data_IF_255756213702
#
_entry.id   IF_255756213702
#
_cell.length_a   1.000
_cell.length_b   1.000
_cell.length_c   1.000
_cell.angle_alpha   90.00
_cell.angle_beta   90.00
_cell.angle_gamma   90.00
#
_symmetry.space_group_name_H-M   'P 1'
#
loop_
_entity.id
_entity.type
_entity.pdbx_description
1 polymer ?
#
# COMPACT_ATOMS: atom_id res chain seq x y z
N UNK A 1 12.58 17.63 29.53
CA UNK A 1 11.41 16.99 29.54
C UNK A 1 11.01 15.30 28.68
N UNK A 2 11.85 14.48 29.75
CA UNK A 2 11.45 13.21 29.70
C UNK A 2 10.85 12.27 29.48
N UNK A 3 9.86 12.34 27.99
CA UNK A 3 8.86 11.20 28.04
C UNK A 3 9.28 9.68 28.31
N UNK A 4 8.75 9.29 29.10
CA UNK A 4 8.61 7.89 29.76
C UNK A 4 8.89 7.07 28.45
N UNK A 5 9.35 6.38 27.65
CA UNK A 5 9.03 5.52 26.33
C UNK A 5 7.92 4.44 26.78
N UNK A 6 7.04 4.99 26.49
CA UNK A 6 5.98 3.80 26.54
C UNK A 6 6.54 2.56 25.78
N UNK A 7 6.96 1.52 26.43
CA UNK A 7 7.17 0.32 26.30
C UNK A 7 6.36 -0.72 25.70
N UNK A 8 6.13 -0.28 24.52
CA UNK A 8 5.18 -1.33 23.74
C UNK A 8 5.51 -3.09 23.82
N UNK A 9 5.27 -3.46 24.58
CA UNK A 9 5.06 -4.92 24.49
C UNK A 9 4.59 -6.12 23.96
N UNK A 10 4.94 -6.77 23.51
CA UNK A 10 4.51 -7.93 22.61
C UNK A 10 3.21 -8.52 23.17
N UNK A 11 2.91 -8.30 24.61
CA UNK A 11 1.52 -8.14 24.92
C UNK A 11 0.22 -6.92 24.25
N UNK A 12 1.23 -6.00 23.85
CA UNK A 12 0.30 -4.87 23.33
C UNK A 12 -0.10 -5.06 21.57
N UNK A 13 1.16 -5.70 21.12
CA UNK A 13 0.84 -6.02 19.83
C UNK A 13 0.40 -7.30 19.13
N UNK A 14 0.08 -7.84 20.00
CA UNK A 14 0.05 -9.71 19.70
C UNK A 14 -1.47 -9.93 19.20
N UNK A 15 -2.53 -9.20 20.36
CA UNK A 15 -4.09 -9.44 20.17
C UNK A 15 -4.03 -8.34 18.64
N UNK A 16 -4.08 -7.25 18.35
CA UNK A 16 -4.55 -6.88 17.13
C UNK A 16 -3.82 -7.23 15.95
N UNK A 17 -2.89 -7.74 15.95
CA UNK A 17 -2.00 -8.55 14.88
C UNK A 17 -2.51 -9.77 14.79
N UNK A 18 -2.88 -10.39 15.71
CA UNK A 18 -3.80 -11.60 15.72
C UNK A 18 -5.39 -11.66 15.03
N UNK A 19 -5.97 -10.78 15.86
CA UNK A 19 -6.76 -10.20 15.03
C UNK A 19 -7.35 -9.80 13.60
N UNK A 20 -6.01 -9.06 13.00
CA UNK A 20 -6.01 -8.74 11.46
C UNK A 20 -5.71 -9.62 11.19
N UNK A 21 -4.58 -10.67 11.18
CA UNK A 21 -4.35 -11.53 10.29
C UNK A 21 -5.72 -12.63 10.13
N UNK A 22 -6.11 -12.79 11.20
CA UNK A 22 -7.58 -14.17 11.48
C UNK A 22 -8.31 -12.82 10.54
N UNK A 23 -8.53 -12.14 10.54
CA UNK A 23 -9.60 -10.99 9.24
C UNK A 23 -8.99 -11.11 7.78
N UNK A 24 -7.45 -11.38 7.76
CA UNK A 24 -7.34 -11.06 6.26
C UNK A 24 -6.83 -12.76 5.89
N UNK A 25 -6.95 -13.90 6.63
CA UNK A 25 -6.65 -15.15 5.93
C UNK A 25 -8.01 -15.76 5.78
N UNK A 26 -9.32 -14.84 6.75
CA UNK A 26 -10.68 -15.64 6.63
C UNK A 26 -10.85 -14.85 5.11
N UNK A 27 -10.86 -13.79 4.53
CA UNK A 27 -11.02 -12.88 3.48
C UNK A 27 -10.05 -14.14 2.00
N UNK A 28 -8.83 -14.53 2.74
CA UNK A 28 -7.98 -15.36 1.48
C UNK A 28 -9.22 -16.87 1.37
N UNK A 29 -8.95 -17.28 2.11
CA UNK A 29 -10.19 -18.66 2.52
C UNK A 29 -11.38 -17.82 1.38
N UNK A 30 -11.94 -17.05 1.57
CA UNK A 30 -13.20 -16.89 1.04
C UNK A 30 -12.93 -16.72 -0.26
N UNK A 31 -12.42 -15.76 -0.63
CA UNK A 31 -12.18 -15.63 -1.62
C UNK A 31 -11.12 -16.10 -3.30
N UNK A 32 -10.30 -17.24 -2.22
CA UNK A 32 -9.34 -18.19 -2.57
C UNK A 32 -9.95 -19.24 -3.04
N UNK A 33 -9.72 -19.85 -1.57
CA UNK A 33 -9.76 -21.27 -1.69
C UNK A 33 -10.68 -21.58 -0.90
N UNK A 34 -12.20 -21.27 -1.38
CA UNK A 34 -13.45 -21.52 -1.03
C UNK A 34 -13.78 -22.14 -2.42
N UNK A 35 -14.96 -23.07 -2.87
CA UNK A 35 -15.25 -23.09 -3.62
C UNK A 35 -16.34 -22.65 -4.34
N UNK A 36 -16.86 -21.32 -4.19
CA UNK A 36 -16.80 -19.54 -4.91
C UNK A 36 -15.96 -19.07 -5.09
N UNK A 37 -14.69 -19.09 -4.46
CA UNK A 37 -13.41 -18.20 -4.42
C UNK A 37 -13.10 -18.45 -6.24
N UNK A 38 -12.13 -17.31 -6.39
CA UNK A 38 -11.35 -17.43 -7.44
C UNK A 38 -9.72 -17.28 -7.46
N UNK A 39 -9.67 -18.42 -8.12
CA UNK A 39 -8.02 -18.66 -7.94
C UNK A 39 -7.07 -17.63 -8.75
N UNK A 40 -7.40 -16.04 -8.91
CA UNK A 40 -6.85 -14.98 -9.55
C UNK A 40 -6.30 -14.53 -8.59
N UNK A 41 -6.19 -14.36 -7.63
CA UNK A 41 -4.92 -13.87 -6.37
C UNK A 41 -6.45 -13.50 -5.13
N UNK A 42 -5.55 -12.73 -4.36
CA UNK A 42 -6.30 -12.45 -3.15
C UNK A 42 -6.61 -10.76 -3.40
N UNK A 43 -5.64 -10.25 -4.18
CA UNK A 43 -6.46 -8.44 -4.52
C UNK A 43 -7.81 -8.42 -5.21
N UNK A 44 -8.98 -9.05 -4.76
CA UNK A 44 -10.05 -8.96 -5.27
C UNK A 44 -10.19 -6.93 -5.01
N UNK A 45 -11.08 -6.54 -6.10
CA UNK A 45 -11.30 -5.11 -5.97
C UNK A 45 -11.53 -4.71 -4.39
N UNK A 46 -12.54 -5.13 -3.72
CA UNK A 46 -13.12 -5.42 -2.25
C UNK A 46 -12.34 -5.07 -1.54
N UNK A 47 -11.49 -6.21 -1.25
CA UNK A 47 -10.40 -6.90 -0.55
C UNK A 47 -9.69 -5.42 -0.23
N UNK A 48 -8.69 -4.90 -1.70
CA UNK A 48 -8.20 -4.16 -1.62
C UNK A 48 -8.61 -2.53 -0.87
N UNK A 49 -9.97 -1.98 -1.44
CA UNK A 49 -10.54 -1.30 -1.38
C UNK A 49 -10.80 -1.46 1.16
N UNK A 50 -11.12 -2.50 0.84
CA UNK A 50 -11.40 -2.63 2.42
C UNK A 50 -10.48 -2.52 3.66
N UNK A 51 -9.14 -2.71 2.82
CA UNK A 51 -7.22 -2.36 3.35
C UNK A 51 -7.42 -1.06 3.41
N UNK A 52 -7.36 -0.64 2.69
CA UNK A 52 -7.03 0.97 1.78
C UNK A 52 -8.15 1.73 2.95
N UNK A 53 -9.43 1.58 2.79
CA UNK A 53 -10.05 2.63 3.46
C UNK A 53 -9.78 2.83 4.76
N UNK A 54 -10.19 1.69 5.20
CA UNK A 54 -9.73 1.23 7.27
C UNK A 54 -8.14 1.95 7.17
N UNK A 55 -7.33 1.28 6.48
CA UNK A 55 -5.90 1.88 7.30
C UNK A 55 -5.80 3.40 6.77
N UNK A 56 -6.11 3.69 5.74
CA UNK A 56 -5.86 5.44 5.50
C UNK A 56 -7.00 6.16 6.56
N UNK A 57 -7.65 5.52 7.37
CA UNK A 57 -8.62 6.11 8.51
C UNK A 57 -8.30 6.01 9.82
N UNK A 58 -7.39 4.76 9.56
CA UNK A 58 -6.72 4.70 11.26
C UNK A 58 -5.54 5.45 11.34
N UNK A 59 -4.56 5.14 9.91
CA UNK A 59 -3.77 6.54 9.79
C UNK A 59 -3.89 7.50 10.33
N UNK A 60 -5.00 8.16 9.94
CA UNK A 60 -5.28 9.57 10.08
C UNK A 60 -5.73 9.86 11.41
N UNK A 61 -6.43 8.91 12.15
CA UNK A 61 -6.79 8.71 13.42
C UNK A 61 -5.01 8.52 14.14
N UNK A 62 -4.18 7.63 14.02
CA UNK A 62 -3.03 7.76 14.29
C UNK A 62 -2.29 9.58 14.33
N UNK A 63 -2.11 9.95 13.15
CA UNK A 63 -1.28 11.60 12.87
C UNK A 63 -2.10 12.41 13.70
N UNK A 64 -2.93 12.69 14.08
CA UNK A 64 -3.68 12.72 15.39
C UNK A 64 -4.16 12.20 16.56
N UNK A 65 -3.18 11.53 16.62
CA UNK A 65 -3.02 10.78 18.58
C UNK A 65 -3.93 10.08 19.08
N UNK A 66 -5.14 9.92 18.01
CA UNK A 66 -6.47 9.19 18.62
C UNK A 66 -6.23 7.69 19.03
N UNK A 67 -5.38 6.85 17.81
CA UNK A 67 -5.15 5.94 18.39
C UNK A 67 -3.24 5.54 18.28
N UNK A 68 -2.89 4.74 18.82
CA UNK A 68 -1.80 4.19 18.70
C UNK A 68 -1.12 3.80 17.33
N UNK A 69 -0.12 4.20 16.35
CA UNK A 69 0.43 3.95 15.15
C UNK A 69 0.53 2.21 15.07
N UNK A 70 0.48 1.82 16.20
CA UNK A 70 0.65 -0.38 16.32
C UNK A 70 -0.32 -0.58 15.52
N UNK A 71 -1.77 0.14 16.01
CA UNK A 71 -2.68 -0.06 15.55
C UNK A 71 -3.04 -0.50 13.90
N UNK A 72 -2.68 0.74 13.19
CA UNK A 72 -2.72 1.09 11.78
C UNK A 72 -1.37 -0.57 10.68
N UNK A 73 -0.61 -0.62 11.51
CA UNK A 73 0.44 -1.07 11.82
C UNK A 73 0.13 -2.50 11.42
N UNK A 74 -0.39 -3.42 12.61
CA UNK A 74 -1.07 -4.77 12.43
C UNK A 74 -1.88 -5.17 11.29
N UNK A 75 -2.92 -4.04 11.11
CA UNK A 75 -3.48 -4.08 9.88
C UNK A 75 -3.11 -4.17 8.82
N UNK A 76 -2.23 -3.48 8.32
CA UNK A 76 -1.83 -3.42 7.15
C UNK A 76 -0.47 -4.50 6.80
N UNK A 77 0.44 -5.10 7.98
CA UNK A 77 1.17 -5.78 7.66
C UNK A 77 0.23 -7.60 7.93
N UNK A 78 -0.87 -7.45 8.42
CA UNK A 78 -1.49 -8.60 8.45
C UNK A 78 -1.66 -8.72 7.10
N UNK A 79 -2.28 -8.12 6.13
CA UNK A 79 -2.98 -7.43 4.57
C UNK A 79 -1.54 -8.27 3.96
N UNK A 80 -0.33 -7.79 4.15
CA UNK A 80 0.64 -7.93 2.80
C UNK A 80 1.00 -8.65 3.00
N UNK A 81 0.96 -9.42 4.27
CA UNK A 81 1.73 -10.98 4.54
C UNK A 81 1.38 -11.63 3.54
N UNK A 82 -0.44 -11.99 3.79
CA UNK A 82 -1.14 -12.89 3.46
C UNK A 82 -1.33 -12.37 1.69
N UNK A 83 -0.93 -11.40 1.60
CA UNK A 83 -1.17 -11.02 -0.01
C UNK A 83 0.36 -11.40 -0.85
N UNK A 84 1.50 -11.29 0.31
CA UNK A 84 3.31 -11.65 -0.18
C UNK A 84 2.76 -13.19 -0.79
N UNK A 85 2.15 -14.03 -0.11
CA UNK A 85 2.32 -15.48 0.25
C UNK A 85 1.41 -15.80 -0.83
N UNK A 86 0.22 -15.29 -1.33
CA UNK A 86 -0.56 -15.27 -2.55
C UNK A 86 0.43 -14.97 -3.34
N UNK A 87 1.05 -14.04 -3.82
CA UNK A 87 2.19 -13.81 -4.84
C UNK A 87 2.95 -14.35 -5.11
N UNK A 88 3.92 -15.11 -3.77
CA UNK A 88 4.80 -16.15 -4.35
C UNK A 88 4.10 -17.41 -4.52
N UNK A 89 2.67 -17.93 -4.13
CA UNK A 89 2.59 -18.85 -4.54
C UNK A 89 1.90 -19.23 -5.87
N UNK A 90 1.47 -17.96 -6.51
CA UNK A 90 0.70 -17.80 -8.35
C UNK A 90 1.98 -17.77 -9.12
N UNK A 91 3.39 -17.21 -8.11
CA UNK A 91 4.42 -16.68 -9.05
C UNK A 91 4.76 -15.12 -9.53
N UNK A 92 4.07 -14.22 -8.82
CA UNK A 92 3.59 -13.30 -9.71
C UNK A 92 5.00 -11.81 -8.73
N UNK A 93 5.89 -12.46 -9.88
CA UNK A 93 7.11 -11.67 -9.19
C UNK A 93 7.06 -10.17 -9.04
N UNK A 94 6.07 -9.15 -10.06
CA UNK A 94 6.36 -8.11 -9.69
C UNK A 94 5.52 -7.58 -8.30
N UNK A 95 4.20 -7.87 -8.42
CA UNK A 95 3.21 -7.57 -7.40
C UNK A 95 4.13 -8.58 -5.89
N UNK A 96 4.94 -9.98 -5.85
CA UNK A 96 5.81 -10.06 -4.91
C UNK A 96 6.36 -9.49 -4.62
N UNK A 97 7.36 -8.35 -5.19
CA UNK A 97 8.49 -7.56 -4.62
C UNK A 97 7.45 -6.35 -3.91
N UNK A 98 6.26 -5.94 -4.76
CA UNK A 98 5.93 -4.85 -3.98
C UNK A 98 5.77 -5.04 -3.01
N UNK A 99 4.63 -5.89 -2.21
CA UNK A 99 4.45 -6.51 -0.94
C UNK A 99 5.27 -6.79 -0.03
N UNK A 100 6.79 -7.27 -0.17
CA UNK A 100 7.91 -7.97 0.40
C UNK A 100 8.29 -6.33 0.69
N UNK A 101 8.81 -5.57 -0.09
CA UNK A 101 8.87 -4.07 0.11
C UNK A 101 8.09 -3.34 1.52
N UNK A 102 6.77 -3.46 0.96
CA UNK A 102 5.96 -2.95 1.80
C UNK A 102 5.62 -3.98 3.21
N UNK A 103 6.11 -4.73 3.39
CA UNK A 103 6.40 -6.08 4.74
C UNK A 103 7.43 -5.47 5.52
N UNK A 104 8.49 -4.95 4.47
CA UNK A 104 10.22 -4.92 5.55
C UNK A 104 9.75 -3.10 5.95
N UNK A 105 8.97 -2.46 4.83
CA UNK A 105 8.81 -0.83 5.65
C UNK A 105 7.94 -0.69 7.07
N UNK A 106 6.85 -1.57 6.61
CA UNK A 106 5.90 -1.33 7.84
C UNK A 106 6.55 -1.96 8.73
N UNK A 107 6.74 -3.60 9.40
CA UNK A 107 7.57 -3.70 10.28
C UNK A 107 8.86 -3.20 11.14
N UNK A 108 9.65 -2.74 9.66
CA UNK A 108 10.87 -1.84 10.56
C UNK A 108 10.60 -1.07 11.14
N UNK A 109 9.62 0.11 10.24
CA UNK A 109 9.41 1.59 10.87
C UNK A 109 8.74 1.61 11.82
N UNK A 110 7.70 0.27 12.25
CA UNK A 110 6.86 -0.12 13.56
C UNK A 110 7.69 -0.24 14.48
N UNK A 111 9.17 -0.71 14.17
CA UNK A 111 10.02 -1.39 14.94
C UNK A 111 11.10 -0.56 15.62
N UNK A 112 11.12 0.52 15.41
CA UNK A 112 12.18 1.17 15.36
C UNK A 112 11.84 2.62 15.98
N UNK A 113 12.11 2.75 17.22
CA UNK A 113 11.29 3.78 18.06
C UNK A 113 11.48 5.42 17.51
N UNK A 114 12.01 6.20 17.64
CA UNK A 114 12.18 7.31 16.59
C UNK A 114 11.53 7.26 15.01
N UNK A 115 11.21 6.15 14.53
CA UNK A 115 10.14 6.32 13.56
C UNK A 115 8.42 6.35 13.98
N UNK A 116 8.65 5.42 15.20
CA UNK A 116 7.24 5.66 15.72
C UNK A 116 6.66 6.52 16.67
N UNK A 117 7.58 7.36 17.18
CA UNK A 117 7.60 8.64 17.42
C UNK A 117 7.16 9.49 16.65
N UNK A 118 7.81 9.83 15.09
CA UNK A 118 7.32 10.20 14.05
C UNK A 118 6.12 9.82 13.65
N UNK A 119 5.81 8.90 13.55
CA UNK A 119 4.57 8.45 13.13
C UNK A 119 4.56 7.78 12.08
N UNK A 120 6.22 7.71 11.73
CA UNK A 120 6.38 7.82 10.12
C UNK A 120 5.50 6.46 9.17
N UNK A 121 4.99 5.08 9.85
CA UNK A 121 4.31 4.55 9.30
C UNK A 121 2.87 4.75 9.18
N UNK A 122 2.10 5.93 9.62
CA UNK A 122 1.07 6.54 9.13
C UNK A 122 1.54 7.32 8.21
N UNK A 123 2.57 8.28 8.33
CA UNK A 123 2.44 8.78 7.18
C UNK A 123 2.96 8.18 5.77
N UNK A 124 3.71 6.85 5.70
CA UNK A 124 3.64 6.04 5.02
C UNK A 124 2.54 5.45 3.85
N UNK A 125 1.35 5.16 5.20
CA UNK A 125 0.20 4.55 4.97
C UNK A 125 -0.76 5.53 3.82
N UNK A 126 -0.59 6.70 4.00
CA UNK A 126 -1.25 7.37 2.85
C UNK A 126 -0.55 7.35 0.91
N UNK A 127 0.27 6.67 1.02
CA UNK A 127 0.46 6.12 -0.50
C UNK A 127 -0.74 4.74 -0.77
N UNK A 128 -1.47 4.45 -0.25
CA UNK A 128 -2.43 3.63 -0.32
C UNK A 128 -3.46 4.22 -0.43
N UNK A 129 -3.78 5.60 -0.43
CA UNK A 129 -4.85 6.34 -0.41
C UNK A 129 -5.55 6.25 -2.39
N UNK A 130 -4.88 6.25 -3.29
CA UNK A 130 -5.10 6.03 -4.57
C UNK A 130 -5.69 4.79 -4.79
N UNK A 131 -5.22 3.31 -4.36
CA UNK A 131 -5.98 2.62 -4.38
C UNK A 131 -7.22 2.47 -4.69
N UNK A 132 -8.58 3.40 -4.15
CA UNK A 132 -9.61 2.92 -4.45
C UNK A 132 -10.11 3.30 -5.60
N UNK A 133 -8.98 4.74 -6.21
CA UNK A 133 -9.46 5.42 -7.47
C UNK A 133 -8.68 4.16 -8.53
N UNK A 134 -7.66 3.54 -8.21
CA UNK A 134 -7.27 2.30 -9.40
C UNK A 134 -8.20 1.48 -9.61
N UNK A 135 -8.76 1.01 -8.46
CA UNK A 135 -10.15 -0.17 -8.33
C UNK A 135 -11.11 0.73 -9.27
N UNK A 136 -11.40 2.02 -8.94
CA UNK A 136 -12.66 2.47 -9.66
C UNK A 136 -12.04 2.81 -11.13
N UNK A 137 -11.32 3.01 -11.34
CA UNK A 137 -10.58 2.69 -13.22
C UNK A 137 -10.33 1.59 -13.59
N UNK A 138 -10.37 0.06 -12.79
CA UNK A 138 -10.33 -1.09 -13.36
C UNK A 138 -11.76 -1.60 -13.67
N UNK A 139 -12.51 -1.10 -13.28
CA UNK A 139 -14.59 -0.96 -13.04
C UNK A 139 -14.53 -0.42 -14.44
N UNK A 140 -14.53 0.72 -14.35
CA UNK A 140 -15.45 1.58 -15.19
C UNK A 140 -14.55 1.71 -16.83
N UNK A 141 -13.11 1.59 -16.46
CA UNK A 141 -12.12 1.30 -17.86
C UNK A 141 -12.15 2.73 -18.56
N UNK A 142 -13.06 4.38 -18.08
CA UNK A 142 -13.11 5.22 -19.14
C UNK A 142 -11.81 6.13 -18.38
N UNK A 143 -11.42 7.69 -19.59
CA UNK A 143 -10.65 8.35 -19.56
C UNK A 143 -10.85 8.99 -18.09
N UNK A 144 -12.07 9.19 -17.92
CA UNK A 144 -12.07 10.29 -16.62
C UNK A 144 -12.32 9.31 -15.05
N UNK A 145 -12.13 7.86 -15.68
CA UNK A 145 -11.70 6.77 -14.21
C UNK A 145 -10.29 7.21 -14.39
N UNK A 146 -9.59 6.97 -15.46
CA UNK A 146 -8.09 7.09 -15.51
C UNK A 146 -7.43 7.94 -14.62
N UNK A 147 -7.97 9.42 -15.31
CA UNK A 147 -7.41 10.69 -14.88
C UNK A 147 -7.29 11.37 -13.44
N UNK A 148 -8.70 10.62 -12.91
CA UNK A 148 -8.83 10.64 -11.39
C UNK A 148 -7.83 10.01 -10.56
N UNK A 149 -7.76 8.66 -11.09
CA UNK A 149 -6.53 6.97 -10.63
C UNK A 149 -5.39 8.06 -10.97
N UNK A 150 -4.77 8.51 -12.07
CA UNK A 150 -3.33 9.59 -12.35
C UNK A 150 -3.44 10.63 -11.63
N UNK A 151 -4.10 11.91 -11.31
CA UNK A 151 -4.13 12.36 -10.20
C UNK A 151 -3.63 12.15 -8.63
N UNK A 152 -4.50 11.16 -8.28
CA UNK A 152 -4.53 10.93 -7.09
C UNK A 152 -3.09 9.87 -6.85
N UNK A 153 -3.07 8.78 -7.74
CA UNK A 153 -1.61 8.20 -7.95
C UNK A 153 -0.52 9.36 -7.54
N UNK A 154 -0.51 10.35 -8.70
CA UNK A 154 0.55 11.36 -8.62
C UNK A 154 0.87 11.87 -7.28
N UNK A 155 -0.25 12.56 -6.57
CA UNK A 155 -0.58 13.43 -5.21
C UNK A 155 0.23 12.17 -4.36
N UNK A 156 -0.50 10.93 -4.44
CA UNK A 156 -0.13 10.02 -3.34
C UNK A 156 0.91 9.30 -3.19
N UNK A 157 1.74 8.92 -4.21
CA UNK A 157 2.67 8.30 -4.36
C UNK A 157 4.02 8.72 -4.93
N UNK A 158 3.76 10.02 -5.98
CA UNK A 158 5.08 11.28 -6.52
C UNK A 158 5.32 11.72 -5.57
N UNK A 159 4.53 12.83 -5.05
CA UNK A 159 4.43 14.11 -4.49
C UNK A 159 4.42 13.65 -2.91
N UNK A 160 3.88 13.13 -2.12
CA UNK A 160 3.75 12.92 -1.09
C UNK A 160 5.25 12.24 -0.20
N UNK A 161 5.34 10.82 -0.78
CA UNK A 161 6.60 10.15 -0.66
C UNK A 161 7.82 10.96 -0.38
N UNK A 162 8.52 12.04 -1.39
CA UNK A 162 9.84 12.17 -1.36
C UNK A 162 9.25 13.51 -0.02
N UNK A 163 8.32 13.97 0.10
CA UNK A 163 7.95 15.26 0.94
C UNK A 163 7.93 14.44 2.21
N UNK A 164 7.13 13.45 2.61
CA UNK A 164 7.51 12.43 4.23
C UNK A 164 8.99 12.11 4.30
N UNK A 165 9.27 11.92 2.90
CA UNK A 165 11.27 11.13 3.76
C UNK A 165 11.78 12.46 3.80
N UNK A 166 11.48 13.72 3.27
CA UNK A 166 12.90 14.77 3.24
C UNK A 166 12.23 15.11 4.90
N UNK A 167 10.99 15.21 5.07
CA UNK A 167 10.63 15.71 5.91
C UNK A 167 10.89 14.79 7.59
N UNK A 168 11.00 13.63 7.15
CA UNK A 168 11.48 12.76 8.30
C UNK A 168 13.19 12.58 8.42
N UNK A 169 13.46 12.63 7.46
CA UNK A 169 14.91 12.61 7.53
C UNK A 169 15.90 14.16 7.79
N UNK A 170 15.58 14.75 6.92
CA UNK A 170 16.01 16.57 6.92
C UNK A 170 15.74 16.99 8.50
N UNK A 171 14.06 16.65 8.90
CA UNK A 171 13.86 17.88 9.61
C UNK A 171 14.11 17.30 11.38
N UNK A 172 13.22 16.30 11.07
CA UNK A 172 13.43 14.97 12.80
C UNK A 172 14.84 14.54 12.52
N UNK A 173 15.73 14.32 11.99
CA UNK A 173 16.55 13.16 11.76
C UNK A 173 17.75 14.41 11.52
N UNK A 174 17.50 15.16 11.22
CA UNK A 174 18.67 16.05 11.49
C UNK A 174 19.82 15.97 10.58
N UNK A 175 19.21 15.01 9.37
CA UNK A 175 20.38 14.21 8.28
C UNK A 175 20.98 13.35 8.27
N UNK A 176 20.65 12.93 9.67
CA UNK A 176 21.15 11.51 10.30
C UNK A 176 20.39 10.01 8.87
N UNK A 177 21.37 9.54 8.35
CA UNK A 177 20.50 8.45 7.53
C UNK A 177 20.77 7.37 8.18
N UNK A 178 19.42 6.49 8.25
CA UNK A 178 19.76 4.96 9.03
C UNK A 178 18.89 4.01 7.58
N UNK A 179 18.97 2.54 8.17
CA UNK A 179 19.18 2.00 6.88
C UNK A 179 17.24 1.74 6.45
N UNK A 180 16.64 2.60 7.60
CA UNK A 180 15.25 2.54 6.43
C UNK A 180 15.01 3.44 5.38
N UNK A 181 15.72 4.36 5.01
CA UNK A 181 16.02 5.32 3.85
C UNK A 181 16.04 4.17 2.54
N UNK A 182 16.59 3.18 2.96
CA UNK A 182 16.95 2.23 1.21
C UNK A 182 15.75 1.15 1.39
N UNK A 183 15.44 0.93 1.38
CA UNK A 183 13.97 0.04 1.31
C UNK A 183 12.86 1.48 1.12
N UNK A 184 12.42 2.55 1.45
CA UNK A 184 11.97 3.86 1.26
C UNK A 184 12.15 4.72 -0.06
N UNK A 185 13.77 4.29 -0.80
CA UNK A 185 14.05 4.72 -2.11
C UNK A 185 13.66 3.34 -2.91
N UNK A 186 14.06 2.54 -2.34
CA UNK A 186 13.41 1.10 -3.39
C UNK A 186 11.74 1.14 -3.74
N UNK A 187 11.38 1.51 -2.83
CA UNK A 187 9.68 1.52 -2.75
C UNK A 187 9.41 2.62 -4.13
N UNK A 188 9.74 4.06 -3.74
CA UNK A 188 9.61 5.10 -4.51
C UNK A 188 10.40 4.52 -6.33
N UNK A 189 11.26 4.23 -6.08
CA UNK A 189 12.05 3.73 -7.55
C UNK A 189 10.80 3.15 -8.07
N UNK A 190 10.13 1.96 -7.25
CA UNK A 190 9.36 1.08 -7.89
C UNK A 190 7.56 2.00 -8.43
N UNK A 191 7.27 3.04 -7.43
CA UNK A 191 6.24 3.76 -7.95
C UNK A 191 6.57 4.84 -8.84
N UNK A 192 7.79 5.06 -8.74
CA UNK A 192 8.03 6.20 -10.86
C UNK A 192 8.22 5.28 -11.54
N UNK A 193 8.99 3.87 -11.57
CA UNK A 193 8.06 3.14 -12.87
C UNK A 193 7.05 2.66 -13.37
N UNK A 194 5.85 2.69 -12.05
CA UNK A 194 4.34 2.91 -12.53
C UNK A 194 3.50 3.57 -12.96
N UNK A 195 4.54 4.79 -12.42
CA UNK A 195 4.15 6.13 -13.33
C UNK A 195 4.70 6.37 -14.47
N UNK A 196 5.87 6.35 -14.47
CA UNK A 196 6.02 6.28 -15.97
C UNK A 196 5.30 5.47 -17.26
N UNK A 197 4.93 4.52 -16.86
CA UNK A 197 3.91 3.91 -17.87
C UNK A 197 2.26 4.28 -17.58
N UNK A 198 2.19 5.02 -16.15
CA UNK A 198 0.87 6.02 -16.49
C UNK A 198 0.90 6.72 -17.45
N UNK A 199 2.02 7.82 -17.14
CA UNK A 199 2.34 9.09 -18.10
C UNK A 199 2.17 8.21 -19.34
N UNK A 200 3.01 7.41 -20.14
CA UNK A 200 2.69 6.49 -21.24
C UNK A 200 1.32 6.59 -21.88
N UNK A 201 0.02 5.76 -20.57
CA UNK A 201 -1.38 5.83 -21.04
C UNK A 201 -1.82 6.78 -21.21
N UNK A 202 -1.66 8.03 -20.32
CA UNK A 202 -2.15 9.32 -20.48
C UNK A 202 -1.56 9.85 -21.73
N UNK A 203 -0.95 9.78 -22.64
CA UNK A 203 -0.67 10.26 -23.89
C UNK A 203 -1.16 9.71 -24.76
N UNK A 204 -1.53 8.09 -24.76
CA UNK A 204 -1.70 7.19 -25.62
C UNK A 204 -2.91 6.42 -25.13
N UNK A 205 -4.13 7.11 -24.61
CA UNK A 205 -5.12 6.48 -23.47
C UNK A 205 -6.12 5.65 -25.15
N UNK A 206 -6.28 4.62 -25.04
CA UNK A 206 -7.39 3.95 -25.25
C UNK A 206 -8.40 3.47 -24.39
N UNK A 207 -9.49 3.10 -24.78
CA UNK A 207 -10.66 2.72 -24.18
C UNK A 207 -10.75 1.03 -24.57
N UNK A 208 -11.39 0.15 -24.00
CA UNK A 208 -11.21 -1.23 -23.76
C UNK A 208 -11.92 -1.59 -25.80
N UNK A 209 -13.08 -0.80 -26.02
CA UNK A 209 -13.93 -0.91 -27.16
C UNK A 209 -12.92 -0.61 -28.59
N UNK A 210 -11.98 0.66 -28.46
CA UNK A 210 -10.69 0.83 -29.31
C UNK A 210 -9.52 -0.29 -29.27
N UNK A 211 -9.46 -0.64 -28.67
CA UNK A 211 -8.13 -1.95 -28.18
C UNK A 211 -8.71 -2.60 -28.78
N UNK A 212 -10.40 -3.17 -29.06
CA UNK A 212 -10.68 -4.55 -29.10
C UNK A 212 -10.99 -4.57 -30.62
N UNK A 213 -11.07 -3.15 -31.49
CA UNK A 213 -11.23 -2.76 -32.70
C UNK A 213 -9.81 -2.67 -33.29
N UNK A 214 -9.41 -2.46 -33.09
CA UNK A 214 -7.59 -2.70 -33.19
C UNK A 214 -7.25 -3.81 -33.42
N UNK A 215 -7.27 -4.69 -32.10
CA UNK A 215 -6.72 -6.31 -32.32
C UNK A 215 -7.76 -7.05 -33.44
N UNK A 216 -9.57 -6.85 -33.57
CA UNK A 216 -10.08 -7.24 -34.86
C UNK A 216 -9.40 -6.95 -36.50
N UNK A 217 -9.05 -5.76 -36.32
CA UNK A 217 -8.09 -4.93 -37.44
C UNK A 217 -6.72 -5.90 -37.89
N UNK A 218 -5.97 -5.96 -36.92
CA UNK A 218 -4.92 -6.81 -37.07
C UNK A 218 -5.06 -8.33 -37.60
N UNK A 219 -5.68 -9.02 -37.49
CA UNK A 219 -6.40 -10.36 -37.32
C UNK A 219 -6.94 -10.52 -38.85
N UNK A 220 -7.24 -9.38 -39.82
CA UNK A 220 -7.30 -9.39 -41.35
C UNK A 220 -6.20 -9.14 -42.06
#
# INVERSE_FOLDING_TARGET
MTTEEEEITIQTILPPLLLSLSIWTTCYYISVLSPTGKPTGFESIWISNLHTLTLVTMASLSLIEVIPEYIPSCWSTSFFLVDTLDCIWRRDVMWGFHGIISLVLNVCTASHGVHRRLRSASKGFFTEASTPFLNYWKTHKSFKSYLLFFVSFTACRILWVPYFVYNTYQIHLHGEIDYLIWPSVLFYLLQLAWWVKMVGMLVWYKTPDELEKERKKKEW
#
